data_IF_712791390887
#
_entry.id   IF_712791390887
#
_cell.length_a   1.000
_cell.length_b   1.000
_cell.length_c   1.000
_cell.angle_alpha   90.00
_cell.angle_beta   90.00
_cell.angle_gamma   90.00
#
_symmetry.space_group_name_H-M   'P 1'
#
loop_
_entity.id
_entity.type
_entity.pdbx_description
1 polymer ?
#
# COMPACT_ATOMS: atom_id res chain seq x y z
N UNK A 1 27.34 0.04 18.47
CA UNK A 1 28.02 -0.97 18.76
C UNK A 1 27.73 -1.83 19.73
N UNK A 2 27.38 -3.16 18.91
CA UNK A 2 27.03 -4.39 19.30
C UNK A 2 27.19 -5.20 18.19
N UNK A 3 28.20 -6.05 18.05
CA UNK A 3 28.34 -7.24 17.02
C UNK A 3 27.44 -7.92 16.28
N UNK A 4 27.44 -7.11 15.14
CA UNK A 4 26.81 -8.70 14.21
C UNK A 4 27.05 -9.64 14.28
N UNK A 5 27.03 -10.56 15.31
CA UNK A 5 27.12 -12.18 14.94
C UNK A 5 26.91 -12.70 13.88
N UNK A 6 27.61 -13.49 12.99
CA UNK A 6 27.23 -14.22 11.47
C UNK A 6 26.55 -15.73 11.68
N UNK A 7 25.25 -14.74 12.54
CA UNK A 7 24.41 -16.15 12.69
C UNK A 7 23.66 -16.51 11.39
N UNK A 8 24.53 -17.37 10.75
CA UNK A 8 24.30 -17.66 9.16
C UNK A 8 22.48 -18.63 9.51
N UNK A 9 21.55 -17.81 9.28
CA UNK A 9 19.92 -17.71 9.06
C UNK A 9 20.12 -19.39 8.55
N UNK A 10 19.49 -20.20 9.28
CA UNK A 10 19.57 -21.85 8.16
C UNK A 10 18.26 -21.97 7.05
N UNK A 11 18.93 -21.62 5.97
CA UNK A 11 18.16 -21.29 4.62
C UNK A 11 19.22 -20.68 3.41
N UNK A 12 20.07 -19.94 3.52
CA UNK A 12 21.13 -19.27 3.07
C UNK A 12 22.31 -19.80 1.90
N UNK A 13 21.66 -20.72 1.33
CA UNK A 13 22.52 -21.77 0.68
C UNK A 13 22.28 -21.71 -0.75
N UNK A 14 21.94 -20.50 -1.27
CA UNK A 14 22.08 -19.99 -2.70
C UNK A 14 22.90 -19.13 -3.21
N UNK A 15 23.75 -20.57 -3.46
CA UNK A 15 24.99 -19.82 -4.09
C UNK A 15 24.35 -19.54 -5.55
N UNK A 16 25.11 -18.39 -6.37
CA UNK A 16 24.65 -17.97 -7.51
C UNK A 16 24.28 -18.54 -8.58
N UNK A 17 22.94 -19.01 -8.77
CA UNK A 17 22.69 -20.30 -9.23
C UNK A 17 22.29 -19.84 -10.75
N UNK A 18 22.58 -18.60 -11.43
CA UNK A 18 22.75 -18.07 -12.50
C UNK A 18 23.81 -17.34 -12.92
N UNK A 19 24.54 -16.88 -12.07
CA UNK A 19 25.47 -16.08 -12.25
C UNK A 19 25.21 -14.29 -12.35
N UNK A 20 24.02 -14.35 -11.70
CA UNK A 20 23.12 -12.99 -11.67
C UNK A 20 24.55 -12.02 -11.20
N UNK A 21 24.70 -10.74 -11.42
CA UNK A 21 24.94 -9.47 -10.51
C UNK A 21 24.13 -9.28 -10.10
N UNK A 22 25.17 -8.32 -8.62
CA UNK A 22 24.36 -7.59 -7.60
C UNK A 22 24.20 -6.52 -7.99
N UNK A 23 22.97 -5.80 -7.26
CA UNK A 23 23.18 -4.38 -7.44
C UNK A 23 24.03 -3.43 -7.42
N UNK A 24 25.36 -3.67 -7.17
CA UNK A 24 26.91 -2.62 -7.55
C UNK A 24 27.22 -3.89 -8.90
N UNK A 25 26.95 -4.49 -9.83
CA UNK A 25 27.63 -5.07 -10.44
C UNK A 25 28.22 -6.44 -10.42
N UNK A 26 28.46 -6.04 -9.07
CA UNK A 26 29.46 -8.14 -8.47
C UNK A 26 28.61 -9.13 -8.83
N UNK A 27 29.38 -10.16 -8.90
CA UNK A 27 28.77 -11.64 -8.67
C UNK A 27 28.03 -11.84 -7.04
N UNK A 28 26.47 -12.32 -7.64
CA UNK A 28 26.16 -12.13 -6.03
C UNK A 28 26.62 -13.29 -5.25
N UNK A 29 26.74 -13.33 -3.88
CA UNK A 29 27.78 -14.67 -3.03
C UNK A 29 27.12 -15.07 -2.38
N UNK A 30 25.59 -15.22 -2.55
CA UNK A 30 24.76 -16.34 -1.45
C UNK A 30 24.53 -15.56 -0.43
N UNK A 31 24.91 -14.28 0.06
CA UNK A 31 24.80 -13.49 1.09
C UNK A 31 23.09 -13.63 1.95
N UNK A 32 22.84 -13.94 3.15
CA UNK A 32 21.38 -13.30 3.36
C UNK A 32 21.16 -12.28 3.29
N UNK A 33 21.51 -11.32 3.00
CA UNK A 33 21.05 -9.92 3.07
C UNK A 33 21.51 -9.95 1.26
N UNK A 34 20.60 -9.24 0.22
CA UNK A 34 20.19 -9.16 -1.07
C UNK A 34 21.10 -7.87 -1.14
N UNK A 35 21.49 -6.75 -0.17
CA UNK A 35 21.82 -5.94 -0.23
C UNK A 35 23.53 -5.62 0.68
N UNK A 36 23.57 -6.74 0.70
CA UNK A 36 25.30 -6.95 1.78
C UNK A 36 25.81 -5.77 3.04
N UNK A 37 24.98 -6.20 3.93
CA UNK A 37 24.67 -5.15 5.53
C UNK A 37 25.31 -3.53 5.26
N UNK A 38 25.19 -3.03 3.89
CA UNK A 38 25.22 -1.65 3.28
C UNK A 38 23.71 -0.96 3.30
N UNK A 39 23.67 -0.16 3.97
CA UNK A 39 21.89 0.51 2.85
C UNK A 39 22.26 1.24 2.15
N UNK A 40 21.42 0.77 0.80
CA UNK A 40 20.33 0.74 -0.16
C UNK A 40 20.81 2.23 -0.83
N UNK A 41 20.19 2.65 -0.07
CA UNK A 41 20.12 4.36 0.17
C UNK A 41 20.26 4.81 1.36
N UNK A 42 21.05 6.62 1.02
CA UNK A 42 21.57 7.13 2.09
C UNK A 42 20.06 7.34 2.86
N UNK A 43 20.78 7.55 4.58
CA UNK A 43 19.48 8.03 5.45
C UNK A 43 18.73 9.71 4.69
N UNK A 44 20.08 10.42 4.44
CA UNK A 44 19.06 12.01 3.77
C UNK A 44 18.50 11.53 3.03
N UNK A 45 18.04 10.43 1.86
CA UNK A 45 17.32 10.12 0.72
C UNK A 45 16.34 9.49 1.29
N UNK A 46 16.23 8.47 2.34
CA UNK A 46 15.31 8.28 3.14
C UNK A 46 14.05 9.17 3.83
N UNK A 47 14.85 10.31 4.35
CA UNK A 47 13.94 11.41 4.95
C UNK A 47 13.24 12.07 3.68
N UNK A 48 14.42 12.32 2.59
CA UNK A 48 13.67 13.25 1.36
C UNK A 48 12.37 12.08 0.92
N UNK A 49 12.11 11.43 1.40
CA UNK A 49 11.40 10.01 0.85
C UNK A 49 10.14 10.38 1.61
N UNK A 50 10.55 10.12 3.01
CA UNK A 50 9.47 10.06 3.91
C UNK A 50 8.66 11.64 4.14
N UNK A 51 9.62 12.47 4.39
CA UNK A 51 8.54 14.02 4.69
C UNK A 51 8.79 14.61 3.14
N UNK A 52 9.74 14.72 2.46
CA UNK A 52 8.96 15.17 0.88
C UNK A 52 8.32 14.23 0.18
N UNK A 53 7.80 13.35 0.04
CA UNK A 53 7.06 12.73 -0.93
C UNK A 53 5.65 13.09 -0.15
N UNK A 54 5.69 12.62 1.02
CA UNK A 54 4.65 13.02 1.95
C UNK A 54 3.97 14.16 1.92
N UNK A 55 4.83 15.10 2.16
CA UNK A 55 4.87 16.99 2.37
C UNK A 55 4.24 17.09 1.15
N UNK A 56 4.58 16.78 0.37
CA UNK A 56 4.42 17.44 -1.09
C UNK A 56 2.57 16.68 -1.30
N UNK A 57 2.78 15.74 -1.32
CA UNK A 57 1.11 15.17 -1.32
C UNK A 57 0.31 15.75 -0.19
N UNK A 58 0.51 16.22 0.86
CA UNK A 58 -0.03 17.33 1.37
C UNK A 58 -0.21 18.32 1.07
N UNK A 59 0.46 19.21 0.38
CA UNK A 59 0.76 20.67 -0.23
C UNK A 59 0.07 20.47 -1.46
N UNK A 60 -0.41 19.72 -1.97
CA UNK A 60 -0.79 19.59 -3.41
C UNK A 60 -1.96 19.43 -3.14
N UNK A 61 -2.83 18.59 -2.53
CA UNK A 61 -3.68 18.34 -1.98
C UNK A 61 -4.70 19.43 -1.29
N UNK A 62 -3.59 20.08 -0.28
CA UNK A 62 -4.13 20.78 0.08
C UNK A 62 -4.53 22.54 -0.67
N UNK A 63 -3.84 22.72 -1.31
CA UNK A 63 -3.55 23.38 -3.08
C UNK A 63 -4.68 23.20 -3.49
N UNK A 64 -5.21 22.13 -3.99
CA UNK A 64 -6.15 21.81 -5.31
C UNK A 64 -7.80 21.57 -3.93
N UNK A 65 -7.52 21.44 -2.93
CA UNK A 65 -9.00 21.69 -1.80
C UNK A 65 -9.20 23.59 -1.91
N UNK A 66 -7.78 24.07 -1.88
CA UNK A 66 -8.37 25.96 -1.64
C UNK A 66 -8.91 25.87 -2.80
N UNK A 67 -8.24 25.41 -4.11
CA UNK A 67 -8.85 25.80 -5.66
C UNK A 67 -10.08 25.47 -5.52
N UNK A 68 -10.33 23.93 -5.74
CA UNK A 68 -11.56 23.45 -5.74
C UNK A 68 -12.77 24.50 -4.62
N UNK A 69 -12.51 24.52 -3.50
CA UNK A 69 -13.32 25.73 -2.90
C UNK A 69 -13.57 26.95 -3.02
N UNK A 70 -12.63 27.18 -3.49
CA UNK A 70 -12.48 28.83 -4.24
C UNK A 70 -13.40 29.21 -5.64
N UNK A 71 -13.37 27.71 -6.31
CA UNK A 71 -14.16 27.85 -7.82
C UNK A 71 -15.39 27.40 -7.59
N UNK A 72 -15.43 26.57 -6.21
CA UNK A 72 -17.13 26.53 -6.10
C UNK A 72 -17.42 27.48 -5.13
N UNK A 73 -17.01 28.78 -5.21
CA UNK A 73 -17.63 29.93 -4.72
C UNK A 73 -18.76 30.72 -5.38
N UNK A 74 -19.19 29.82 -6.32
CA UNK A 74 -20.52 31.27 -6.86
C UNK A 74 -21.65 30.24 -6.33
N UNK A 75 -21.15 28.87 -5.15
CA UNK A 75 -22.31 28.68 -4.24
C UNK A 75 -21.26 28.38 -2.90
N UNK A 76 -21.85 29.92 -2.50
CA UNK A 76 -21.31 29.48 -0.89
C UNK A 76 -21.22 28.33 0.13
N UNK A 77 -20.76 27.29 -0.47
CA UNK A 77 -20.86 26.04 0.86
C UNK A 77 -20.45 26.58 1.92
N UNK A 78 -21.08 26.10 2.89
CA UNK A 78 -20.82 26.14 4.38
C UNK A 78 -20.35 24.65 4.78
N UNK A 79 -19.17 25.24 5.44
CA UNK A 79 -18.42 23.73 5.62
C UNK A 79 -19.28 23.26 7.00
N UNK A 80 -19.83 22.17 6.48
CA UNK A 80 -20.41 21.46 7.54
C UNK A 80 -19.73 20.05 7.58
N UNK A 81 -20.22 19.99 8.73
CA UNK A 81 -19.71 18.08 9.46
C UNK A 81 -20.09 17.03 8.41
N UNK A 82 -21.24 17.54 7.53
CA UNK A 82 -21.87 16.64 6.53
C UNK A 82 -20.98 16.76 5.35
N UNK A 83 -20.33 18.00 5.03
CA UNK A 83 -19.21 18.26 3.59
C UNK A 83 -18.32 17.55 3.90
N UNK A 84 -17.75 17.27 5.59
CA UNK A 84 -16.44 17.06 5.89
C UNK A 84 -16.25 15.28 5.97
N UNK A 85 -17.37 14.43 6.38
CA UNK A 85 -17.80 13.48 6.90
C UNK A 85 -18.34 12.80 5.46
N UNK A 86 -18.94 13.03 4.30
CA UNK A 86 -19.76 12.52 3.10
C UNK A 86 -19.25 12.88 1.50
N UNK A 87 -18.06 13.75 1.57
CA UNK A 87 -17.81 14.85 0.80
C UNK A 87 -18.87 15.48 -0.43
N UNK A 88 -20.53 15.60 0.50
CA UNK A 88 -21.67 15.84 -0.23
C UNK A 88 -22.11 14.90 -1.24
N UNK A 89 -21.24 13.42 -1.19
CA UNK A 89 -22.10 12.81 -2.02
C UNK A 89 -21.55 12.67 -3.48
N UNK A 90 -21.08 14.10 -4.06
CA UNK A 90 -20.77 14.47 -5.18
C UNK A 90 -19.82 13.84 -6.10
N UNK A 91 -18.55 12.88 -5.32
CA UNK A 91 -17.64 12.40 -5.94
C UNK A 91 -18.34 11.35 -6.98
N UNK A 92 -17.46 11.60 -8.61
CA UNK A 92 -17.97 10.67 -9.54
C UNK A 92 -17.51 9.56 -9.13
N UNK A 93 -17.80 8.35 -10.03
CA UNK A 93 -17.59 6.73 -10.20
C UNK A 93 -16.25 6.94 -10.13
N UNK A 94 -15.58 7.29 -11.18
CA UNK A 94 -14.18 7.16 -11.65
C UNK A 94 -13.49 7.39 -10.22
N UNK A 95 -13.74 8.38 -9.78
CA UNK A 95 -13.06 9.27 -8.29
C UNK A 95 -12.91 7.97 -7.25
N UNK A 96 -14.64 7.29 -6.94
CA UNK A 96 -14.87 6.14 -6.21
C UNK A 96 -13.93 5.09 -6.65
N UNK A 97 -13.81 4.34 -7.54
CA UNK A 97 -13.27 3.23 -7.80
C UNK A 97 -11.81 3.80 -7.74
N UNK A 98 -11.19 4.99 -7.95
CA UNK A 98 -9.86 5.26 -7.80
C UNK A 98 -9.73 4.73 -6.39
N UNK A 99 -9.92 5.88 -5.17
CA UNK A 99 -9.78 5.57 -4.39
C UNK A 99 -10.01 4.16 -3.52
N UNK A 100 -11.31 3.30 -3.56
CA UNK A 100 -11.29 2.17 -3.37
C UNK A 100 -9.50 1.28 -3.83
N UNK A 101 -9.46 1.24 -5.74
CA UNK A 101 -7.68 0.98 -5.44
C UNK A 101 -6.83 1.27 -4.58
N UNK A 102 -6.90 2.75 -4.55
CA UNK A 102 -5.88 3.10 -3.76
C UNK A 102 -5.63 2.73 -2.19
N UNK A 103 -7.29 2.66 -1.32
CA UNK A 103 -7.27 1.69 -0.04
C UNK A 103 -6.97 -0.02 0.28
N UNK A 104 -7.05 -0.20 -1.28
CA UNK A 104 -6.60 -1.84 -1.39
C UNK A 104 -5.18 -2.15 -1.49
N UNK A 105 -4.69 -1.15 -2.55
CA UNK A 105 -2.82 -1.25 -2.74
C UNK A 105 -2.38 -0.78 -1.17
N UNK A 106 -2.43 -1.19 0.02
CA UNK A 106 -1.70 -0.90 1.08
C UNK A 106 -0.47 -1.85 1.45
N UNK A 107 0.40 -1.40 1.98
CA UNK A 107 1.72 -1.94 2.62
C UNK A 107 1.37 -3.08 2.55
N UNK A 108 0.75 -3.87 3.64
CA UNK A 108 0.90 -5.16 4.23
C UNK A 108 0.16 -6.13 2.66
N UNK A 109 -0.17 -5.59 1.90
CA UNK A 109 -0.72 -6.25 0.44
C UNK A 109 0.16 -6.22 -0.39
N UNK A 110 1.36 -5.61 -0.41
CA UNK A 110 2.54 -5.56 -0.93
C UNK A 110 3.32 -6.21 -0.49
N UNK A 111 3.67 -6.08 0.45
CA UNK A 111 5.12 -6.97 1.39
C UNK A 111 4.48 -8.33 1.19
N UNK A 112 2.97 -8.67 1.60
CA UNK A 112 2.75 -10.23 1.65
C UNK A 112 2.55 -10.60 0.16
N UNK A 113 2.11 -10.44 -0.60
CA UNK A 113 2.26 -10.53 -2.48
C UNK A 113 3.72 -10.67 -2.52
N UNK A 114 4.62 -9.15 -2.39
CA UNK A 114 5.91 -10.41 -2.65
C UNK A 114 6.67 -11.78 -1.32
N UNK A 115 6.21 -11.64 -0.50
CA UNK A 115 6.29 -12.96 0.50
C UNK A 115 5.77 -14.10 -0.49
N UNK A 116 4.49 -14.24 -0.74
CA UNK A 116 3.94 -15.46 -1.42
C UNK A 116 4.90 -15.62 -2.95
N UNK A 117 5.30 -14.37 -3.81
CA UNK A 117 5.79 -14.58 -4.63
C UNK A 117 7.31 -15.27 -4.50
N UNK A 118 7.96 -14.65 -3.56
CA UNK A 118 9.20 -15.80 -3.01
C UNK A 118 8.83 -17.01 -2.78
N UNK A 119 8.25 -17.27 -2.00
CA UNK A 119 7.88 -18.44 -1.62
C UNK A 119 7.19 -19.40 -2.48
N UNK A 120 6.16 -18.95 -3.48
CA UNK A 120 5.38 -20.29 -4.29
C UNK A 120 5.90 -19.55 -5.76
N UNK A 121 6.44 -18.51 -6.31
CA UNK A 121 6.71 -18.00 -7.60
C UNK A 121 5.38 -17.27 -8.46
N UNK A 122 5.14 -17.53 -9.33
CA UNK A 122 4.25 -16.55 -9.92
C UNK A 122 2.70 -16.76 -9.66
N UNK A 123 2.77 -18.03 -8.90
CA UNK A 123 1.09 -18.44 -8.59
C UNK A 123 0.78 -18.00 -7.36
N UNK A 124 1.91 -17.44 -6.64
CA UNK A 124 1.93 -17.11 -5.16
C UNK A 124 0.33 -15.39 -5.16
N UNK A 125 0.64 -14.65 -5.96
CA UNK A 125 0.56 -13.57 -5.95
C UNK A 125 -0.46 -13.39 -6.52
N UNK A 126 -0.26 -14.67 -8.18
CA UNK A 126 -2.31 -14.50 -8.60
C UNK A 126 -3.19 -15.07 -7.52
N UNK A 127 -2.45 -15.88 -6.66
CA UNK A 127 -3.98 -16.58 -6.08
C UNK A 127 -4.02 -15.69 -5.01
N UNK A 128 -3.43 -14.99 -4.40
CA UNK A 128 -3.43 -14.02 -3.36
C UNK A 128 -4.32 -12.91 -3.60
N UNK A 129 -3.98 -12.16 -4.96
CA UNK A 129 -4.43 -11.18 -5.60
C UNK A 129 -6.39 -11.79 -6.11
N UNK A 130 -6.46 -13.09 -6.46
CA UNK A 130 -7.64 -13.69 -7.00
C UNK A 130 -8.80 -13.66 -5.25
N UNK A 131 -8.25 -14.38 -4.45
CA UNK A 131 -8.73 -14.26 -3.37
C UNK A 131 -9.09 -12.98 -3.01
N UNK A 132 -8.36 -12.30 -2.62
CA UNK A 132 -8.94 -10.48 -2.73
C UNK A 132 -9.92 -9.68 -3.40
N UNK A 133 -10.43 -10.04 -4.90
CA UNK A 133 -10.40 -10.11 -6.20
C UNK A 133 -12.19 -10.43 -5.70
N UNK A 134 -12.42 -11.84 -5.13
CA UNK A 134 -13.61 -12.65 -4.60
C UNK A 134 -14.45 -11.86 -3.39
N UNK A 135 -13.86 -11.14 -2.84
CA UNK A 135 -13.97 -10.48 -1.49
C UNK A 135 -14.48 -8.83 -1.82
N UNK A 136 -13.73 -8.19 -2.63
CA UNK A 136 -14.34 -7.13 -3.36
C UNK A 136 -15.48 -7.09 -3.90
N UNK A 137 -15.70 -8.17 -4.30
CA UNK A 137 -16.81 -8.35 -5.80
C UNK A 137 -18.26 -8.69 -4.70
N UNK A 138 -18.01 -9.70 -3.78
CA UNK A 138 -19.20 -9.92 -2.81
C UNK A 138 -19.34 -8.77 -2.08
N UNK A 139 -18.59 -8.09 -1.51
CA UNK A 139 -18.98 -6.79 -0.79
C UNK A 139 -19.36 -5.70 -1.80
N UNK A 140 -18.99 -5.53 -2.77
CA UNK A 140 -19.99 -4.51 -4.02
C UNK A 140 -21.42 -4.78 -3.76
N UNK A 141 -21.63 -6.13 -3.84
CA UNK A 141 -22.86 -6.80 -3.90
C UNK A 141 -23.88 -6.16 -2.81
N UNK A 142 -23.20 -6.59 -1.45
CA UNK A 142 -23.63 -6.05 -0.47
C UNK A 142 -23.65 -4.58 -0.14
N UNK A 143 -23.07 -3.69 -0.19
CA UNK A 143 -22.72 -2.56 -0.27
C UNK A 143 -24.14 -1.69 -1.55
N UNK A 144 -24.23 -2.44 -2.33
CA UNK A 144 -25.37 -2.27 -3.48
C UNK A 144 -26.72 -2.53 -2.80
N UNK A 145 -27.02 -3.89 -2.02
CA UNK A 145 -28.06 -3.81 -1.40
C UNK A 145 -28.65 -2.63 0.24
N UNK A 146 -27.41 -2.93 0.59
CA UNK A 146 -27.20 -1.64 1.39
C UNK A 146 -27.81 -0.31 1.44
N UNK A 147 -27.48 0.23 0.06
CA UNK A 147 -27.73 1.45 -0.29
C UNK A 147 -29.25 1.34 -0.86
N UNK A 148 -29.77 0.05 -1.76
CA UNK A 148 -31.01 0.02 -1.52
C UNK A 148 -32.46 -0.07 -0.67
N UNK A 149 -31.91 -0.32 0.75
CA UNK A 149 -32.39 -0.84 1.66
C UNK A 149 -32.36 0.34 3.08
N UNK A 150 -31.03 1.18 2.90
CA UNK A 150 -31.02 2.06 3.81
C UNK A 150 -30.25 3.28 3.52
N UNK A 151 -30.76 4.13 2.20
CA UNK A 151 -30.10 5.02 1.40
C UNK A 151 -29.61 6.08 2.48
N UNK A 152 -30.60 6.30 3.58
CA UNK A 152 -30.14 7.48 4.83
C UNK A 152 -29.17 6.89 5.56
N UNK A 153 -28.58 6.12 5.73
CA UNK A 153 -27.85 5.68 6.75
C UNK A 153 -26.19 6.34 6.35
N UNK A 154 -25.46 6.81 7.39
CA UNK A 154 -24.27 7.42 7.39
C UNK A 154 -22.93 6.15 7.62
N UNK A 155 -23.33 5.24 8.20
CA UNK A 155 -22.38 4.11 9.10
C UNK A 155 -22.93 2.89 8.91
N UNK A 156 -22.17 1.73 9.04
CA UNK A 156 -22.73 0.45 9.30
C UNK A 156 -23.13 0.45 10.53
N UNK A 157 -22.95 1.16 11.59
CA UNK A 157 -23.40 0.97 12.70
C UNK A 157 -24.89 1.17 13.25
N UNK A 158 -25.06 2.47 12.39
CA UNK A 158 -26.50 3.10 12.14
C UNK A 158 -27.58 1.91 11.50
N UNK A 159 -26.83 1.64 10.77
CA UNK A 159 -27.41 -0.09 10.31
C UNK A 159 -27.69 -1.09 11.22
N UNK A 160 -26.88 -1.00 11.76
CA UNK A 160 -26.47 -2.43 13.41
C UNK A 160 -27.59 -2.00 14.41
N UNK A 161 -27.63 -0.27 14.22
CA UNK A 161 -28.66 -0.06 15.49
C UNK A 161 -29.83 -0.13 15.15
N UNK A 162 -30.48 0.22 13.78
CA UNK A 162 -31.80 -0.10 13.53
C UNK A 162 -32.19 -1.70 13.50
N UNK A 163 -31.23 -2.26 13.15
CA UNK A 163 -31.49 -3.59 12.75
C UNK A 163 -31.84 -4.49 14.09
N UNK A 164 -30.73 -4.46 15.08
CA UNK A 164 -30.20 -5.41 16.16
C UNK A 164 -30.27 -4.85 17.45
N UNK A 165 -30.90 -3.28 17.47
CA UNK A 165 -30.89 -2.71 18.70
C UNK A 165 -29.33 -2.10 19.76
N UNK A 166 -29.34 -1.44 20.41
CA UNK A 166 -28.10 -0.63 21.28
C UNK A 166 -26.73 -1.48 21.62
N UNK A 167 -27.17 -2.82 22.18
CA UNK A 167 -26.54 -3.58 22.76
C UNK A 167 -25.64 -4.00 21.64
N UNK A 168 -26.11 -4.78 20.15
CA UNK A 168 -25.15 -4.84 19.29
C UNK A 168 -24.59 -4.06 18.29
N UNK A 169 -25.08 -2.62 18.44
CA UNK A 169 -24.53 -1.36 18.01
C UNK A 169 -23.40 -0.74 18.86
N UNK A 170 -23.07 -0.86 20.27
CA UNK A 170 -21.99 -0.56 21.07
C UNK A 170 -20.91 -1.93 20.70
N UNK A 171 -21.11 -2.92 20.92
CA UNK A 171 -19.96 -3.79 20.36
C UNK A 171 -19.18 -3.83 19.17
N UNK A 172 -20.52 -3.60 17.88
CA UNK A 172 -20.07 -2.93 16.39
C UNK A 172 -19.25 -1.52 16.67
N UNK A 173 -19.71 -0.63 17.35
CA UNK A 173 -18.42 -0.01 17.39
C UNK A 173 -17.11 0.02 18.22
N UNK A 174 -17.14 -0.55 19.39
CA UNK A 174 -15.95 -1.17 19.79
C UNK A 174 -14.96 -1.78 18.41
N UNK A 175 -15.54 -3.03 17.85
CA UNK A 175 -15.08 -3.87 17.13
C UNK A 175 -14.71 -2.86 15.43
N UNK A 176 -15.28 -1.85 14.79
CA UNK A 176 -15.20 -1.32 13.95
C UNK A 176 -13.88 0.13 14.54
N UNK A 177 -13.84 0.59 15.72
CA UNK A 177 -12.85 1.44 16.23
C UNK A 177 -11.54 0.47 16.34
N UNK A 178 -11.56 -0.57 16.91
CA UNK A 178 -10.86 -1.12 17.29
C UNK A 178 -9.70 -1.75 16.21
N UNK A 179 -10.60 -2.45 15.32
CA UNK A 179 -10.11 -3.12 13.60
C UNK A 179 -9.74 -1.60 12.61
N UNK A 180 -10.05 -0.46 13.12
CA UNK A 180 -9.53 0.71 12.55
C UNK A 180 -7.90 1.13 13.17
N UNK A 181 -7.82 1.33 14.52
CA UNK A 181 -6.84 1.31 14.98
C UNK A 181 -5.61 0.28 14.59
N UNK A 182 -6.12 -1.27 14.90
CA UNK A 182 -4.68 -2.31 14.29
C UNK A 182 -4.73 -1.99 13.06
N UNK A 183 -5.60 -1.50 11.96
CA UNK A 183 -5.05 -1.61 10.59
C UNK A 183 -4.24 -0.46 10.25
N UNK A 184 -4.29 0.85 11.15
CA UNK A 184 -3.72 2.25 10.91
C UNK A 184 -1.84 1.78 11.69
N UNK A 185 -2.16 1.12 12.73
CA UNK A 185 -0.90 0.49 13.53
C UNK A 185 -0.37 -0.53 12.47
N UNK A 186 -0.62 -1.70 11.87
CA UNK A 186 0.01 -2.27 10.94
C UNK A 186 0.71 -1.57 9.66
N UNK A 187 0.26 -0.68 9.35
CA UNK A 187 0.04 0.28 8.29
C UNK A 187 1.31 0.82 8.59
N UNK A 188 1.65 1.64 9.58
CA UNK A 188 2.70 2.50 9.78
C UNK A 188 3.94 1.62 10.36
N UNK A 189 3.91 0.51 10.94
CA UNK A 189 4.88 -0.52 11.18
C UNK A 189 5.01 -0.69 10.21
N UNK A 190 4.10 -1.28 9.19
CA UNK A 190 5.06 -1.57 7.65
C UNK A 190 5.58 -1.38 7.04
N UNK A 191 5.07 0.00 6.64
CA UNK A 191 6.07 1.43 6.09
C UNK A 191 7.24 1.62 6.61
N UNK A 192 7.13 1.82 8.00
CA UNK A 192 8.55 1.97 8.67
C UNK A 192 9.88 0.79 8.61
N UNK A 193 9.17 -0.18 8.48
CA UNK A 193 9.66 -1.41 8.47
C UNK A 193 10.30 -1.21 7.53
N UNK A 194 9.63 -1.24 6.32
CA UNK A 194 10.10 -1.07 4.89
C UNK A 194 11.43 -0.36 4.30
N UNK A 195 11.15 1.23 4.76
CA UNK A 195 12.15 2.21 4.66
C UNK A 195 13.13 1.97 5.62
N UNK A 196 12.70 1.27 6.74
CA UNK A 196 14.25 1.19 7.81
C UNK A 196 14.95 0.57 7.27
N UNK A 197 14.27 -0.78 6.50
CA UNK A 197 15.12 -2.11 5.75
C UNK A 197 15.65 -1.46 4.44
N UNK A 198 15.78 -0.46 4.25
CA UNK A 198 16.01 -0.25 2.72
C UNK A 198 17.57 1.34 2.92
N UNK A 199 17.16 1.51 4.23
CA UNK A 199 17.96 3.01 4.35
C UNK A 199 18.82 3.20 6.22
N UNK A 200 18.43 2.08 6.94
CA UNK A 200 19.26 2.17 8.01
C UNK A 200 18.54 2.70 9.16
N UNK A 201 17.54 4.02 8.26
CA UNK A 201 17.42 4.52 9.45
C UNK A 201 16.13 4.46 10.27
N UNK A 202 16.18 4.83 11.54
CA UNK A 202 15.87 4.40 12.94
C UNK A 202 13.74 4.53 12.58
N UNK A 203 13.72 3.24 12.61
CA UNK A 203 12.43 2.81 12.93
C UNK A 203 11.32 3.86 13.48
N UNK A 204 11.08 3.82 14.69
CA UNK A 204 10.47 5.36 15.53
C UNK A 204 10.30 6.28 15.36
N UNK A 205 11.16 6.88 14.18
CA UNK A 205 11.26 8.08 13.80
C UNK A 205 10.44 8.13 12.20
N UNK A 206 10.47 6.91 11.87
CA UNK A 206 9.91 7.02 10.44
C UNK A 206 8.48 6.52 10.74
N UNK A 207 8.29 5.65 11.68
CA UNK A 207 6.95 5.18 12.06
C UNK A 207 5.92 6.58 12.99
N UNK A 208 6.80 7.69 13.58
CA UNK A 208 5.92 8.77 13.71
C UNK A 208 5.64 9.99 12.43
N UNK A 209 6.72 10.21 11.74
CA UNK A 209 6.59 11.09 10.69
C UNK A 209 5.38 10.65 9.96
N UNK A 210 5.38 9.27 8.86
CA UNK A 210 4.26 8.90 8.31
C UNK A 210 2.87 9.19 8.66
N UNK A 211 2.09 9.17 10.18
CA UNK A 211 0.99 9.66 9.77
C UNK A 211 1.02 11.17 10.09
N UNK A 212 2.09 11.60 10.86
CA UNK A 212 2.07 13.18 10.31
C UNK A 212 1.39 14.12 9.11
N UNK A 213 2.45 13.44 8.64
CA UNK A 213 2.25 14.15 7.01
C UNK A 213 0.90 13.62 6.43
N UNK A 214 0.07 12.61 6.58
CA UNK A 214 -1.17 12.09 6.16
C UNK A 214 -1.94 12.97 6.86
N UNK A 215 -1.93 13.29 8.27
CA UNK A 215 -2.88 13.91 9.32
C UNK A 215 -3.32 15.52 8.72
N UNK A 216 -2.23 16.37 8.32
CA UNK A 216 -2.25 17.53 7.89
C UNK A 216 -3.60 17.80 6.77
N UNK A 217 -3.29 16.51 5.55
CA UNK A 217 -4.58 17.03 4.33
C UNK A 217 -5.42 16.49 4.88
N UNK A 218 -5.70 15.78 5.88
CA UNK A 218 -6.61 15.14 6.54
C UNK A 218 -8.20 15.58 7.29
N UNK A 219 -6.81 16.49 8.08
CA UNK A 219 -7.50 17.80 8.96
C UNK A 219 -8.01 19.10 8.37
N UNK A 220 -7.50 19.15 7.37
CA UNK A 220 -7.72 20.14 6.33
C UNK A 220 -8.70 19.76 5.66
N UNK A 221 -9.24 18.66 4.65
CA UNK A 221 -9.92 18.63 3.75
C UNK A 221 -10.43 17.81 4.02
N UNK A 222 -11.15 17.43 5.07
CA UNK A 222 -11.64 15.88 4.91
C UNK A 222 -12.10 14.98 4.25
N UNK A 223 -12.91 13.84 3.82
CA UNK A 223 -13.36 13.15 2.81
C UNK A 223 -13.51 13.41 1.18
N UNK A 224 -13.71 14.59 0.89
CA UNK A 224 -13.00 14.89 -0.33
C UNK A 224 -11.71 15.14 -0.67
N UNK A 225 -10.85 15.93 0.19
CA UNK A 225 -9.97 16.09 0.46
C UNK A 225 -8.21 14.69 0.10
N UNK A 226 -9.55 13.30 1.22
CA UNK A 226 -8.81 12.31 0.96
C UNK A 226 -9.12 11.46 -0.09
N UNK A 227 -10.50 11.31 -0.83
CA UNK A 227 -10.71 11.15 -1.89
C UNK A 227 -9.42 11.51 -3.04
N UNK A 228 -9.38 12.92 -3.30
CA UNK A 228 -8.48 13.89 -4.28
C UNK A 228 -6.74 13.08 -4.08
N UNK A 229 -6.42 13.10 -2.38
CA UNK A 229 -5.10 12.46 -2.30
C UNK A 229 -4.71 10.95 -2.91
N UNK A 230 -5.76 10.33 -2.36
CA UNK A 230 -5.69 9.26 -3.36
C UNK A 230 -6.21 8.88 -4.73
N UNK A 231 -6.39 9.56 -5.36
CA UNK A 231 -6.58 9.73 -6.96
C UNK A 231 -5.13 9.90 -7.34
N UNK A 232 -4.80 11.05 -6.47
CA UNK A 232 -2.88 11.25 -7.03
C UNK A 232 -1.84 9.89 -6.54
N UNK A 233 -1.84 9.72 -5.42
CA UNK A 233 -1.51 8.47 -5.17
C UNK A 233 -1.52 6.99 -6.13
N UNK A 234 -3.01 6.88 -6.43
CA UNK A 234 -3.17 6.09 -7.25
C UNK A 234 -2.48 6.04 -9.11
N UNK A 235 -2.76 7.18 -9.35
CA UNK A 235 -1.73 7.53 -10.77
C UNK A 235 -0.55 7.41 -10.27
N UNK A 236 0.29 7.96 -8.71
CA UNK A 236 1.68 7.63 -8.83
C UNK A 236 2.30 6.31 -8.76
N UNK A 237 1.28 5.31 -8.22
CA UNK A 237 1.47 4.25 -8.19
C UNK A 237 1.61 3.22 -9.27
N UNK A 238 0.46 3.61 -10.57
CA UNK A 238 0.67 3.60 -11.90
C UNK A 238 1.70 3.69 -12.85
N UNK A 239 1.93 4.60 -12.35
CA UNK A 239 3.62 5.37 -13.62
C UNK A 239 4.42 4.37 -12.71
N UNK A 240 5.05 4.17 -11.37
CA UNK A 240 5.74 3.80 -10.90
C UNK A 240 5.96 2.27 -10.96
N UNK A 241 4.50 1.49 -10.82
CA UNK A 241 4.38 0.23 -11.67
C UNK A 241 4.86 -0.33 -13.17
N UNK A 242 4.35 1.17 -13.76
CA UNK A 242 5.14 1.03 -15.48
C UNK A 242 6.08 1.15 -15.40
N UNK A 243 6.83 1.73 -14.82
CA UNK A 243 8.54 1.82 -15.17
C UNK A 243 8.60 0.62 -14.55
N UNK A 244 8.49 0.31 -13.42
CA UNK A 244 9.25 -0.61 -12.80
C UNK A 244 8.89 -2.34 -13.96
N UNK A 245 7.90 -2.29 -14.52
CA UNK A 245 7.70 -3.33 -15.27
C UNK A 245 8.29 -3.05 -17.16
N UNK A 246 8.87 -1.99 -17.25
CA UNK A 246 9.41 -1.40 -18.42
C UNK A 246 10.69 -1.63 -18.05
N UNK A 247 11.41 -1.50 -16.82
CA UNK A 247 12.83 -1.81 -15.95
C UNK A 247 13.17 -3.48 -16.29
N UNK A 248 12.61 -4.11 -15.72
CA UNK A 248 12.39 -5.44 -15.76
C UNK A 248 11.90 -6.31 -17.07
N UNK A 249 11.23 -5.86 -17.97
CA UNK A 249 11.02 -6.74 -18.99
C UNK A 249 11.86 -6.33 -20.72
N UNK A 250 12.18 -4.85 -20.09
CA UNK A 250 13.10 -4.70 -21.52
C UNK A 250 14.12 -4.18 -21.28
N UNK A 251 14.83 -3.51 -19.84
CA UNK A 251 16.18 -2.85 -19.82
C UNK A 251 16.84 -3.75 -19.40
N UNK A 252 16.58 -4.57 -18.09
CA UNK A 252 17.08 -5.57 -17.63
C UNK A 252 18.05 -6.84 -18.17
N UNK A 253 19.53 -6.55 -18.42
CA UNK A 253 20.39 -7.14 -18.98
C UNK A 253 19.92 -9.07 -18.60
N UNK A 254 19.50 -9.44 -17.51
CA UNK A 254 19.51 -10.93 -17.18
C UNK A 254 18.21 -11.26 -17.80
N UNK A 255 16.79 -10.50 -17.51
CA UNK A 255 15.43 -10.70 -17.52
C UNK A 255 15.21 -10.21 -18.87
N UNK A 256 14.71 -8.93 -18.99
CA UNK A 256 14.85 -8.06 -20.84
C UNK A 256 13.91 -9.06 -21.72
N UNK A 257 13.38 -9.55 -21.48
CA UNK A 257 11.81 -9.84 -22.38
C UNK A 257 11.29 -11.13 -21.20
N UNK A 258 10.43 -11.04 -21.93
CA UNK A 258 8.97 -12.19 -20.81
C UNK A 258 9.69 -13.60 -21.25
N UNK A 259 10.20 -13.87 -21.98
CA UNK A 259 10.63 -15.28 -22.66
C UNK A 259 11.77 -16.09 -21.88
N UNK A 260 12.42 -14.85 -21.49
CA UNK A 260 13.80 -14.97 -20.68
C UNK A 260 13.80 -15.44 -19.43
N UNK A 261 12.25 -14.84 -18.87
CA UNK A 261 12.05 -14.88 -17.22
C UNK A 261 10.90 -15.83 -17.19
N UNK A 262 10.54 -16.28 -18.27
CA UNK A 262 10.35 -17.82 -18.25
C UNK A 262 10.88 -18.93 -18.28
N UNK A 263 11.80 -18.96 -19.10
CA UNK A 263 12.97 -19.54 -19.23
C UNK A 263 13.68 -20.04 -17.73
N UNK A 264 14.25 -18.59 -16.72
CA UNK A 264 14.49 -19.14 -15.74
C UNK A 264 14.15 -19.31 -14.84
N UNK A 265 12.84 -18.88 -15.02
CA UNK A 265 11.73 -19.27 -13.98
C UNK A 265 11.56 -21.18 -13.90
N UNK A 266 11.63 -21.66 -15.18
CA UNK A 266 11.41 -23.13 -15.65
C UNK A 266 13.11 -23.46 -14.86
N UNK A 267 13.98 -23.08 -15.32
CA UNK A 267 15.56 -23.71 -14.64
C UNK A 267 15.36 -23.68 -13.51
N UNK A 268 14.86 -22.61 -12.37
CA UNK A 268 14.86 -22.86 -11.23
C UNK A 268 13.24 -23.48 -10.29
N UNK A 269 12.79 -23.94 -11.66
CA UNK A 269 11.58 -24.97 -11.24
C UNK A 269 12.49 -26.82 -11.02
N UNK A 270 13.59 -26.73 -12.02
CA UNK A 270 14.26 -27.92 -12.30
C UNK A 270 15.16 -27.90 -10.47
N UNK A 271 15.92 -27.11 -9.99
CA UNK A 271 16.37 -26.81 -9.02
C UNK A 271 15.90 -26.74 -8.02
N UNK A 272 15.06 -26.28 -7.73
CA UNK A 272 14.20 -25.65 -5.97
C UNK A 272 12.85 -25.70 -6.59
N UNK A 273 12.33 -27.24 -6.85
CA UNK A 273 10.83 -26.92 -6.97
C UNK A 273 10.31 -27.06 -5.46
N UNK A 274 9.01 -25.86 -6.02
CA UNK A 274 8.00 -25.89 -4.70
C UNK A 274 7.09 -27.14 -4.77
N UNK A 275 7.03 -27.44 -3.25
CA UNK A 275 6.38 -28.87 -3.68
C UNK A 275 4.49 -28.44 -3.70
N UNK A 276 4.41 -29.08 -4.36
CA UNK A 276 2.49 -28.65 -4.83
C UNK A 276 2.46 -28.12 -5.74
N UNK A 277 3.70 -27.33 -6.85
CA UNK A 277 3.07 -26.69 -8.35
C UNK A 277 3.96 -26.70 -9.16
#
# INVERSE_FOLDING_TARGET
EEMAEDVQAPGCDYANLFGYESWDGSSYDGRCSFFGYSDVLDDGKAWAIVLGFGGLLAIITTMLMHCTIRFDTGKRQKVTADNFASANRLMGPGFTASVLVSQWTWVATLVQSSNVAYQFGVAGPFWYAAGAAVQLILFSVLSLQVKRTAPGAHTICEIVLSRWGKPAHICFICFCLLTNVMVNAMLTIGGAVTISALTGVNLTGVAMALPLMVTVYTVHGGLRATYLASFIHVCFIYVVTLVFCFEVYTQHSDLGNPTRVWENLKAMAGKVPVEGN
#
